data_IF_622311706049
#
_entry.id   IF_622311706049
#
_cell.length_a   1.000
_cell.length_b   1.000
_cell.length_c   1.000
_cell.angle_alpha   90.00
_cell.angle_beta   90.00
_cell.angle_gamma   90.00
#
_symmetry.space_group_name_H-M   'P 1'
#
loop_
_entity.id
_entity.type
_entity.pdbx_description
1 polymer ?
#
# COMPACT_ATOMS: atom_id res chain seq x y z
N UNK A 1 -35.79 -44.04 -10.48
CA UNK A 1 -35.00 -43.14 -9.66
C UNK A 1 -36.38 -42.74 -8.28
N UNK A 2 -36.44 -42.39 -7.79
CA UNK A 2 -37.71 -41.65 -7.21
C UNK A 2 -37.66 -40.11 -7.30
N UNK A 3 -38.43 -39.54 -7.51
CA UNK A 3 -38.68 -38.07 -7.73
C UNK A 3 -37.90 -37.27 -6.64
N UNK A 4 -38.27 -37.77 -5.45
CA UNK A 4 -36.91 -37.29 -4.32
C UNK A 4 -35.79 -36.93 -4.60
N UNK A 5 -35.15 -38.35 -4.80
CA UNK A 5 -33.79 -38.24 -5.35
C UNK A 5 -33.54 -37.02 -6.39
N UNK A 6 -34.16 -37.54 -7.68
CA UNK A 6 -33.53 -36.30 -8.32
C UNK A 6 -33.54 -35.07 -8.10
N UNK A 7 -34.96 -34.40 -7.33
CA UNK A 7 -34.79 -33.25 -7.12
C UNK A 7 -33.55 -32.77 -6.20
N UNK A 8 -33.19 -33.59 -5.07
CA UNK A 8 -31.96 -33.67 -4.34
C UNK A 8 -30.90 -33.75 -4.88
N UNK A 9 -30.92 -34.35 -6.26
CA UNK A 9 -29.05 -33.92 -6.88
C UNK A 9 -29.12 -32.61 -7.67
N UNK A 10 -30.25 -32.11 -8.21
CA UNK A 10 -30.44 -30.89 -8.92
C UNK A 10 -30.22 -29.44 -8.10
N UNK A 11 -30.44 -30.15 -6.83
CA UNK A 11 -30.18 -29.33 -5.46
C UNK A 11 -28.99 -28.96 -5.19
N UNK A 12 -28.50 -30.08 -5.17
CA UNK A 12 -26.79 -30.18 -4.84
C UNK A 12 -26.09 -29.46 -5.84
N UNK A 13 -26.46 -29.99 -7.41
CA UNK A 13 -25.68 -29.79 -8.19
C UNK A 13 -25.90 -28.43 -8.52
N UNK A 14 -26.68 -27.53 -8.46
CA UNK A 14 -27.06 -26.05 -8.28
C UNK A 14 -26.58 -25.44 -7.09
N UNK A 15 -26.61 -25.50 -5.83
CA UNK A 15 -25.59 -25.34 -4.93
C UNK A 15 -24.53 -25.26 -4.61
N UNK A 16 -23.69 -26.80 -5.22
CA UNK A 16 -22.13 -26.26 -5.42
C UNK A 16 -21.69 -25.45 -6.68
N UNK A 17 -22.06 -25.56 -7.98
CA UNK A 17 -22.07 -24.75 -8.92
C UNK A 17 -21.84 -23.12 -8.32
N UNK A 18 -23.08 -22.75 -7.68
CA UNK A 18 -23.36 -20.85 -7.03
C UNK A 18 -21.64 -21.49 -6.61
N UNK A 19 -21.72 -22.02 -5.00
CA UNK A 19 -20.63 -21.76 -4.46
C UNK A 19 -19.33 -21.67 -5.18
N UNK A 20 -19.10 -22.91 -6.03
CA UNK A 20 -18.36 -23.49 -6.81
C UNK A 20 -17.60 -21.82 -7.84
N UNK A 21 -18.24 -20.80 -8.32
CA UNK A 21 -18.52 -19.61 -8.89
C UNK A 21 -17.66 -18.99 -8.17
N UNK A 22 -18.76 -18.56 -6.74
CA UNK A 22 -17.63 -17.85 -5.75
C UNK A 22 -16.59 -17.77 -5.75
N UNK A 23 -16.07 -19.31 -5.03
CA UNK A 23 -14.25 -19.28 -4.88
C UNK A 23 -13.46 -19.46 -6.29
N UNK A 24 -13.91 -19.33 -7.05
CA UNK A 24 -13.18 -18.59 -7.97
C UNK A 24 -13.06 -17.52 -8.22
N UNK A 25 -14.14 -16.52 -8.52
CA UNK A 25 -14.10 -15.09 -8.25
C UNK A 25 -13.65 -14.51 -7.03
N UNK A 26 -13.55 -15.06 -5.95
CA UNK A 26 -12.51 -14.92 -4.78
C UNK A 26 -11.14 -15.13 -5.24
N UNK A 27 -10.73 -16.06 -5.76
CA UNK A 27 -8.93 -16.93 -5.97
C UNK A 27 -8.78 -15.06 -6.89
N UNK A 28 -10.00 -15.44 -8.23
CA UNK A 28 -9.52 -14.34 -9.07
C UNK A 28 -9.09 -12.87 -8.90
N UNK A 29 -9.79 -12.75 -7.30
CA UNK A 29 -9.18 -11.48 -6.76
C UNK A 29 -8.02 -11.32 -5.87
N UNK A 30 -7.60 -12.68 -5.34
CA UNK A 30 -6.75 -12.82 -4.44
C UNK A 30 -5.37 -12.85 -5.40
N UNK A 31 -5.18 -13.85 -6.53
CA UNK A 31 -4.16 -13.77 -7.62
C UNK A 31 -3.86 -11.78 -7.81
N UNK A 32 -5.20 -11.30 -8.14
CA UNK A 32 -4.48 -10.14 -8.89
C UNK A 32 -4.09 -8.95 -7.99
N UNK A 33 -4.01 -9.21 -6.71
CA UNK A 33 -3.54 -8.77 -5.50
C UNK A 33 -2.11 -9.32 -5.25
N UNK A 34 -1.78 -10.33 -5.14
CA UNK A 34 -0.65 -11.19 -4.78
C UNK A 34 0.56 -11.21 -5.38
N UNK A 35 0.53 -10.95 -7.42
CA UNK A 35 1.24 -10.20 -7.66
C UNK A 35 1.50 -8.99 -8.19
N UNK A 36 1.06 -7.82 -7.22
CA UNK A 36 0.89 -6.71 -6.73
C UNK A 36 2.76 -6.56 -6.61
N UNK A 37 3.16 -5.51 -7.02
CA UNK A 37 4.47 -5.02 -7.06
C UNK A 37 4.26 -3.94 -6.03
N UNK A 38 5.24 -4.11 -5.32
CA UNK A 38 5.16 -2.90 -3.60
C UNK A 38 6.50 -2.69 -3.64
N UNK A 39 7.10 -2.84 -4.76
CA UNK A 39 9.02 -2.61 -4.52
C UNK A 39 8.68 -0.65 -4.60
N UNK A 40 9.66 -0.06 -4.81
CA UNK A 40 10.11 1.59 -4.98
C UNK A 40 10.15 2.12 -6.25
N UNK A 41 9.68 1.14 -7.55
CA UNK A 41 10.06 1.50 -8.90
C UNK A 41 8.39 2.52 -9.19
N UNK A 42 8.88 3.50 -9.57
CA UNK A 42 7.68 4.40 -10.23
C UNK A 42 6.86 4.47 -8.99
N UNK A 43 6.61 5.11 -7.47
CA UNK A 43 5.93 4.77 -6.14
C UNK A 43 4.91 5.81 -6.55
N UNK A 44 6.05 6.91 -7.17
CA UNK A 44 4.94 8.03 -7.27
C UNK A 44 3.32 7.76 -8.48
N UNK A 45 4.16 7.13 -9.36
CA UNK A 45 2.55 6.50 -10.34
C UNK A 45 1.54 5.51 -10.24
N UNK A 46 2.30 4.29 -9.42
CA UNK A 46 1.47 3.41 -8.79
C UNK A 46 0.49 4.08 -8.22
N UNK A 47 0.80 4.32 -6.44
CA UNK A 47 0.39 4.56 -5.15
C UNK A 47 -1.22 5.43 -5.49
N UNK A 48 -1.30 6.67 -6.19
CA UNK A 48 -2.76 7.28 -6.93
C UNK A 48 -3.59 6.25 -7.06
N UNK A 49 -3.24 5.07 -8.52
CA UNK A 49 -3.89 4.47 -9.11
C UNK A 49 -4.15 3.19 -8.13
N UNK A 50 -3.23 2.92 -7.63
CA UNK A 50 -3.84 1.45 -6.40
C UNK A 50 -4.68 2.37 -5.32
N UNK A 51 -4.37 3.06 -4.75
CA UNK A 51 -5.28 3.45 -4.20
C UNK A 51 -6.62 3.86 -4.22
N UNK A 52 -7.17 4.19 -6.21
CA UNK A 52 -8.50 4.44 -6.95
C UNK A 52 -9.10 2.76 -6.80
N UNK A 53 -8.31 1.65 -7.42
CA UNK A 53 -8.49 0.63 -7.37
C UNK A 53 -9.06 0.01 -6.19
N UNK A 54 -8.28 0.05 -5.45
CA UNK A 54 -8.47 -0.27 -3.93
C UNK A 54 -9.87 0.27 -3.58
N UNK A 55 -10.13 1.54 -3.45
CA UNK A 55 -10.85 1.70 -3.12
C UNK A 55 -12.67 1.26 -4.08
N UNK A 56 -12.23 0.72 -5.75
CA UNK A 56 -12.97 0.22 -6.38
C UNK A 56 -13.22 -1.19 -5.84
N UNK A 57 -12.18 -1.91 -5.70
CA UNK A 57 -11.76 -2.92 -4.44
C UNK A 57 -13.07 -3.61 -3.37
N UNK A 58 -13.00 -2.34 -2.86
CA UNK A 58 -13.48 -2.32 -1.94
C UNK A 58 -15.18 -2.13 -1.40
N UNK A 59 -15.43 -1.21 -2.67
CA UNK A 59 -16.63 -1.18 -2.75
C UNK A 59 -17.51 -2.62 -3.16
N UNK A 60 -16.80 -3.36 -4.60
CA UNK A 60 -16.45 -4.23 -5.25
C UNK A 60 -17.08 -5.76 -4.19
N UNK A 61 -16.22 -5.71 -2.70
CA UNK A 61 -16.48 -6.36 -1.57
C UNK A 61 -17.49 -6.43 -0.80
N UNK A 62 -17.93 -5.08 -0.78
CA UNK A 62 -19.18 -4.59 -0.19
C UNK A 62 -20.31 -5.26 -0.64
N UNK A 63 -20.44 -5.18 -1.88
CA UNK A 63 -21.38 -6.21 -2.60
C UNK A 63 -21.75 -7.18 -2.96
N UNK A 64 -20.45 -7.75 -3.09
CA UNK A 64 -20.25 -9.17 -2.85
C UNK A 64 -20.73 -10.13 -1.51
N UNK A 65 -20.10 -9.60 -0.63
CA UNK A 65 -20.54 -9.98 1.19
C UNK A 65 -22.22 -10.14 0.98
N UNK A 66 -23.03 -9.04 0.31
CA UNK A 66 -24.46 -9.14 0.31
C UNK A 66 -24.86 -10.72 -0.62
N UNK A 67 -24.20 -10.79 -1.81
CA UNK A 67 -24.16 -11.96 -2.11
C UNK A 67 -23.95 -13.14 -1.76
N UNK A 68 -22.94 -13.09 -0.91
CA UNK A 68 -22.31 -14.31 -0.17
C UNK A 68 -23.52 -14.58 0.86
N UNK A 69 -24.05 -13.73 1.53
CA UNK A 69 -24.73 -13.64 3.03
C UNK A 69 -26.18 -14.51 1.99
N UNK A 70 -26.89 -14.12 0.93
CA UNK A 70 -28.41 -14.78 0.17
C UNK A 70 -27.36 -16.16 -0.03
N UNK A 71 -26.01 -16.40 -0.71
CA UNK A 71 -25.81 -17.97 -0.58
C UNK A 71 -25.76 -18.96 0.73
N UNK A 72 -25.30 -18.17 1.26
CA UNK A 72 -24.93 -18.49 2.98
C UNK A 72 -26.77 -19.13 3.28
N UNK A 73 -27.80 -18.46 3.09
CA UNK A 73 -29.12 -18.02 3.30
C UNK A 73 -29.41 -19.45 2.73
N UNK A 74 -29.60 -19.36 1.24
CA UNK A 74 -29.84 -20.81 0.78
C UNK A 74 -29.09 -22.04 1.58
N UNK A 75 -27.84 -22.39 1.23
CA UNK A 75 -27.54 -23.40 2.06
C UNK A 75 -27.86 -23.72 3.68
N UNK A 76 -28.12 -22.75 4.31
CA UNK A 76 -28.26 -22.70 5.47
C UNK A 76 -29.93 -23.48 5.37
N UNK A 77 -30.47 -23.00 4.70
CA UNK A 77 -32.01 -24.14 4.36
C UNK A 77 -32.27 -25.27 4.04
N UNK A 78 -30.87 -25.72 2.75
CA UNK A 78 -30.97 -26.82 2.83
C UNK A 78 -30.36 -27.92 4.03
N UNK A 79 -29.48 -27.56 4.94
CA UNK A 79 -28.77 -27.87 5.81
C UNK A 79 -29.47 -28.39 6.86
N UNK A 80 -30.86 -27.41 7.23
CA UNK A 80 -32.22 -27.10 8.14
C UNK A 80 -33.23 -27.85 7.64
N UNK A 81 -32.80 -28.61 6.17
CA UNK A 81 -34.08 -29.47 5.28
C UNK A 81 -33.48 -31.32 5.48
N UNK A 82 -32.28 -31.19 6.37
CA UNK A 82 -31.30 -32.58 6.68
C UNK A 82 -31.27 -33.00 4.93
N UNK A 83 -30.65 -32.16 4.28
CA UNK A 83 -30.46 -32.64 2.62
C UNK A 83 -29.51 -34.10 2.87
N UNK A 84 -29.77 -34.96 1.89
CA UNK A 84 -28.77 -36.17 2.31
C UNK A 84 -26.93 -36.13 1.82
N UNK A 85 -26.70 -34.48 1.21
CA UNK A 85 -25.31 -34.38 1.38
C UNK A 85 -24.72 -33.25 2.23
N UNK A 86 -25.69 -33.21 2.97
CA UNK A 86 -25.19 -31.43 4.08
C UNK A 86 -23.74 -31.41 4.18
N UNK A 87 -23.05 -33.23 4.64
CA UNK A 87 -21.63 -33.11 5.18
C UNK A 87 -21.23 -32.21 3.85
N UNK A 88 -21.22 -32.19 2.56
CA UNK A 88 -20.23 -31.80 1.26
C UNK A 88 -20.58 -30.60 1.19
N UNK A 89 -21.73 -30.23 1.06
CA UNK A 89 -22.49 -28.52 1.24
C UNK A 89 -21.77 -27.41 2.16
N UNK A 90 -21.63 -28.26 3.10
CA UNK A 90 -20.96 -27.37 4.70
C UNK A 90 -19.29 -27.53 4.08
N UNK A 91 -18.84 -28.82 3.65
CA UNK A 91 -17.34 -28.51 3.40
C UNK A 91 -17.29 -27.12 2.26
N UNK A 92 -17.63 -27.17 1.07
CA UNK A 92 -17.65 -26.17 0.17
C UNK A 92 -18.08 -24.61 1.02
N UNK A 93 -19.08 -24.89 1.16
CA UNK A 93 -19.48 -23.57 2.38
C UNK A 93 -18.12 -22.99 3.01
N UNK A 94 -17.36 -23.68 3.64
CA UNK A 94 -16.49 -23.37 4.64
C UNK A 94 -14.92 -23.08 3.93
N UNK A 95 -14.98 -23.75 2.79
CA UNK A 95 -13.40 -23.36 1.74
C UNK A 95 -14.02 -22.14 1.24
N UNK A 96 -15.46 -21.36 0.74
CA UNK A 96 -15.51 -20.35 0.53
C UNK A 96 -15.33 -19.54 1.76
N UNK A 97 -15.83 -19.68 2.43
CA UNK A 97 -15.83 -18.74 3.55
C UNK A 97 -14.20 -18.59 3.73
N UNK A 98 -13.60 -19.49 3.99
CA UNK A 98 -11.93 -19.40 4.03
C UNK A 98 -11.21 -18.03 3.34
N UNK A 99 -11.51 -18.66 2.00
CA UNK A 99 -11.21 -17.80 1.03
C UNK A 99 -11.42 -16.61 0.64
N UNK A 100 -12.60 -16.09 1.28
CA UNK A 100 -13.66 -14.84 1.61
C UNK A 100 -12.76 -14.10 2.78
N UNK A 101 -12.52 -14.69 3.97
CA UNK A 101 -11.72 -14.16 5.19
C UNK A 101 -10.18 -13.92 4.71
N UNK A 102 -9.63 -14.85 3.69
CA UNK A 102 -8.19 -14.63 3.82
C UNK A 102 -8.12 -13.51 2.66
N UNK A 103 -9.09 -13.09 1.64
CA UNK A 103 -9.54 -11.77 0.68
C UNK A 103 -8.93 -10.67 1.40
N UNK A 104 -9.88 -10.42 2.60
CA UNK A 104 -10.28 -9.82 3.46
C UNK A 104 -9.11 -9.09 4.37
N UNK A 105 -8.30 -9.98 4.88
CA UNK A 105 -6.73 -10.16 4.99
C UNK A 105 -5.80 -9.32 4.48
N UNK A 106 -5.96 -10.03 3.15
CA UNK A 106 -5.38 -9.19 1.58
C UNK A 106 -5.58 -7.65 1.44
N UNK A 107 -7.06 -6.94 1.68
CA UNK A 107 -7.12 -5.69 1.94
C UNK A 107 -6.40 -5.00 2.83
N UNK A 108 -6.57 -5.18 3.83
CA UNK A 108 -5.60 -5.07 4.93
C UNK A 108 -4.32 -4.91 4.83
N UNK A 109 -3.81 -5.89 4.31
CA UNK A 109 -2.11 -5.90 3.80
C UNK A 109 -2.14 -4.74 3.06
N UNK A 110 -3.30 -4.45 1.87
CA UNK A 110 -3.06 -3.52 0.85
C UNK A 110 -3.01 -2.15 1.52
N UNK A 111 -3.95 -1.71 2.52
CA UNK A 111 -4.41 -0.42 3.29
C UNK A 111 -3.03 -0.27 3.51
N UNK A 112 -2.00 -1.15 4.61
CA UNK A 112 -0.79 -0.68 5.44
C UNK A 112 0.12 -0.10 4.12
N UNK A 113 0.20 -1.10 3.34
CA UNK A 113 1.20 -0.93 2.25
C UNK A 113 0.78 0.60 1.26
N UNK A 114 -0.16 0.94 1.32
CA UNK A 114 -1.12 2.17 0.72
C UNK A 114 -0.19 3.26 1.25
N UNK A 115 -0.44 3.10 2.81
CA UNK A 115 -0.24 4.24 3.94
C UNK A 115 1.12 4.18 3.92
N UNK A 116 2.01 3.31 4.27
CA UNK A 116 3.38 3.15 4.61
C UNK A 116 4.53 3.51 3.35
N UNK A 117 3.58 3.09 1.71
CA UNK A 117 4.51 3.94 0.75
C UNK A 117 4.11 5.31 0.02
N UNK A 118 2.91 5.62 0.37
CA UNK A 118 2.70 6.76 0.47
C UNK A 118 3.62 7.86 1.10
N UNK A 119 3.96 7.20 2.23
CA UNK A 119 4.78 7.77 3.89
C UNK A 119 6.59 8.04 3.05
N UNK A 120 6.58 6.98 2.55
CA UNK A 120 8.42 7.28 2.43
C UNK A 120 7.92 7.65 0.96
N UNK A 121 7.07 7.63 0.02
CA UNK A 121 7.42 8.82 -1.18
C UNK A 121 7.05 10.02 -1.03
N UNK A 122 6.71 10.45 0.11
CA UNK A 122 6.84 11.84 0.22
C UNK A 122 7.40 12.46 1.29
N UNK A 123 8.28 11.38 1.82
CA UNK A 123 9.28 11.90 3.10
C UNK A 123 10.77 11.88 1.93
N UNK A 124 10.71 11.22 1.06
CA UNK A 124 11.76 11.12 0.35
C UNK A 124 11.50 12.53 -0.89
N UNK A 125 10.59 12.78 -1.39
CA UNK A 125 10.31 14.03 -2.05
C UNK A 125 10.51 15.39 -1.21
N UNK A 126 9.98 15.71 0.31
CA UNK A 126 10.70 16.62 1.25
C UNK A 126 11.76 16.60 1.76
N UNK A 127 12.24 15.60 1.86
CA UNK A 127 14.30 15.27 2.15
C UNK A 127 14.86 16.04 0.31
N UNK A 128 14.43 15.60 -0.35
CA UNK A 128 15.36 16.35 -1.38
C UNK A 128 15.03 17.54 -1.61
N UNK A 129 13.71 17.73 -1.48
CA UNK A 129 13.37 19.14 -1.57
C UNK A 129 14.26 20.37 -0.65
N UNK A 130 14.38 19.66 0.78
CA UNK A 130 15.09 20.27 1.64
C UNK A 130 16.27 20.54 1.63
N UNK A 131 16.86 18.95 0.90
CA UNK A 131 18.46 19.24 0.66
C UNK A 131 18.36 20.00 -0.29
N UNK A 132 17.94 20.42 -1.54
CA UNK A 132 17.96 20.80 -2.38
C UNK A 132 18.00 22.93 -2.02
N UNK A 133 17.46 22.76 -1.30
CA UNK A 133 17.19 24.47 -0.57
C UNK A 133 18.44 24.45 -0.06
N UNK A 134 19.01 23.86 0.89
CA UNK A 134 20.08 23.92 1.56
C UNK A 134 21.51 24.65 1.13
N UNK A 135 21.75 23.18 -0.21
CA UNK A 135 22.31 23.38 -0.71
C UNK A 135 23.07 24.76 -1.67
N UNK A 136 21.55 24.96 -2.24
CA UNK A 136 21.57 26.38 -2.93
C UNK A 136 21.60 27.59 -1.94
N UNK A 137 21.35 27.47 -0.78
CA UNK A 137 21.31 28.39 0.44
C UNK A 137 22.66 28.33 0.94
N UNK A 138 23.61 27.52 1.05
CA UNK A 138 25.22 27.37 1.00
C UNK A 138 26.06 28.17 -0.39
N UNK A 139 25.50 27.70 -1.11
CA UNK A 139 25.91 28.38 -2.50
C UNK A 139 26.01 29.53 -2.20
N UNK A 140 24.79 30.18 -2.12
CA UNK A 140 24.60 31.68 -2.24
C UNK A 140 25.57 32.27 -1.29
N UNK A 141 25.71 31.58 -0.01
CA UNK A 141 26.49 32.20 1.24
C UNK A 141 27.90 32.23 0.54
N UNK A 142 28.59 31.15 0.16
CA UNK A 142 30.31 30.89 -0.17
C UNK A 142 29.98 32.48 -1.50
N UNK A 143 28.93 32.48 -2.26
CA UNK A 143 28.91 33.53 -3.36
C UNK A 143 29.02 34.93 -2.97
N UNK A 144 28.31 34.92 -2.26
CA UNK A 144 28.12 36.34 -1.83
C UNK A 144 28.39 37.01 -0.37
N UNK A 145 29.48 36.62 0.74
CA UNK A 145 30.22 37.04 1.67
C UNK A 145 31.73 36.57 1.62
N UNK A 146 31.95 36.56 0.36
CA UNK A 146 33.41 36.43 0.41
C UNK A 146 34.47 37.84 0.92
N UNK A 147 35.29 38.01 1.35
CA UNK A 147 35.74 39.20 1.67
C UNK A 147 37.93 38.86 1.90
N UNK A 148 38.56 39.76 1.61
CA UNK A 148 39.60 39.68 1.63
C UNK A 148 40.56 40.77 2.47
N UNK A 149 41.47 40.72 2.59
CA UNK A 149 42.56 42.06 3.86
C UNK A 149 42.24 43.34 3.30
N UNK A 150 41.83 43.65 2.36
CA UNK A 150 41.94 45.03 1.56
C UNK A 150 40.09 45.24 1.37
N UNK A 151 39.56 44.55 1.62
CA UNK A 151 38.31 45.14 2.16
C UNK A 151 37.70 46.14 2.69
N UNK A 152 37.23 47.00 2.42
CA UNK A 152 37.11 48.41 3.18
C UNK A 152 35.80 48.11 4.00
N UNK A 153 35.82 48.88 5.57
CA UNK A 153 35.49 48.48 6.64
C UNK A 153 33.52 48.48 6.03
N UNK A 154 33.33 49.70 5.82
CA UNK A 154 31.90 49.98 5.10
C UNK A 154 31.28 48.47 4.46
N UNK A 155 31.93 48.47 3.31
CA UNK A 155 31.69 47.02 2.89
C UNK A 155 31.74 45.71 4.20
N UNK A 156 32.81 45.92 4.79
CA UNK A 156 32.60 44.60 5.81
C UNK A 156 31.48 44.50 6.62
N UNK A 157 31.01 45.45 7.07
CA UNK A 157 29.44 46.08 7.89
C UNK A 157 28.44 45.59 7.30
N UNK A 158 28.01 46.04 5.80
CA UNK A 158 27.40 45.68 4.83
C UNK A 158 27.79 44.01 5.10
N UNK A 159 28.31 43.44 4.46
CA UNK A 159 28.32 41.73 4.63
C UNK A 159 27.68 41.45 5.93
N UNK A 160 28.34 41.90 7.03
CA UNK A 160 27.82 40.84 8.15
C UNK A 160 26.40 41.20 8.86
N UNK A 161 26.13 42.10 8.43
CA UNK A 161 24.32 42.39 8.45
C UNK A 161 23.58 42.02 7.56
N UNK A 162 23.79 41.74 6.32
CA UNK A 162 23.74 40.33 5.36
C UNK A 162 24.12 38.92 5.61
N UNK A 163 24.79 38.51 6.08
CA UNK A 163 25.40 37.44 6.96
C UNK A 163 24.13 37.28 7.98
N UNK A 164 24.40 38.08 9.02
CA UNK A 164 23.10 37.99 10.26
C UNK A 164 21.19 37.39 9.68
N UNK A 165 21.55 38.41 8.57
CA UNK A 165 19.85 37.79 7.89
C UNK A 165 19.75 36.48 7.14
N UNK A 166 20.73 36.02 6.30
CA UNK A 166 21.37 34.28 6.14
C UNK A 166 21.18 33.81 7.13
N UNK A 167 21.86 33.73 8.02
CA UNK A 167 21.55 33.01 9.14
C UNK A 167 20.18 32.83 9.90
N UNK A 168 19.42 33.58 9.70
CA UNK A 168 18.28 33.65 10.54
C UNK A 168 17.16 32.81 9.58
N UNK A 169 17.28 33.13 8.44
CA UNK A 169 16.85 32.33 6.87
C UNK A 169 17.68 30.76 7.08
N UNK A 170 18.19 30.42 7.68
CA UNK A 170 18.78 29.15 7.81
C UNK A 170 18.05 28.43 8.97
N UNK A 171 18.03 28.82 9.86
CA UNK A 171 17.49 28.53 11.28
C UNK A 171 16.26 28.27 11.08
N UNK A 172 15.55 28.62 9.98
CA UNK A 172 13.73 28.26 9.57
C UNK A 172 13.66 27.20 9.41
N UNK A 173 15.16 26.63 8.52
CA UNK A 173 14.90 25.09 7.93
C UNK A 173 15.09 24.11 9.73
N UNK A 174 15.77 24.69 10.20
CA UNK A 174 16.15 23.90 11.17
C UNK A 174 14.64 22.74 12.32
N UNK A 175 13.35 23.58 11.89
CA UNK A 175 12.79 23.07 12.11
C UNK A 175 11.84 21.75 11.32
N UNK A 176 12.26 22.01 10.04
CA UNK A 176 12.03 21.67 8.78
C UNK A 176 12.70 19.99 8.72
N UNK A 177 14.04 20.30 8.98
CA UNK A 177 15.33 19.15 9.35
C UNK A 177 14.65 18.35 10.29
N UNK A 178 14.71 18.79 11.59
CA UNK A 178 14.15 18.13 12.70
C UNK A 178 13.37 16.94 12.16
N UNK A 179 12.03 17.55 11.90
CA UNK A 179 10.78 16.96 11.29
C UNK A 179 11.23 15.54 10.47
N UNK A 180 12.03 15.56 9.34
CA UNK A 180 12.56 14.93 8.47
C UNK A 180 13.19 14.13 9.40
N UNK A 181 14.03 13.93 10.49
CA UNK A 181 15.07 13.23 11.08
C UNK A 181 13.92 12.49 12.09
N UNK A 182 12.89 13.08 12.29
CA UNK A 182 12.20 12.29 13.17
C UNK A 182 11.32 11.55 12.09
N UNK A 183 10.76 11.69 10.94
CA UNK A 183 9.68 11.10 10.22
C UNK A 183 11.00 9.74 9.93
N UNK A 184 12.26 9.89 9.52
CA UNK A 184 13.11 8.78 8.64
C UNK A 184 13.45 7.89 9.50
N UNK A 185 12.94 8.05 11.20
CA UNK A 185 12.86 6.39 11.99
C UNK A 185 11.80 5.84 11.72
N UNK A 186 10.43 5.71 11.26
CA UNK A 186 9.64 5.45 11.25
C UNK A 186 8.82 4.64 9.89
N UNK A 187 10.11 5.63 8.77
CA UNK A 187 9.73 4.72 7.28
C UNK A 187 10.50 3.61 6.82
N UNK A 188 9.40 2.89 6.45
CA UNK A 188 9.72 1.51 5.71
C UNK A 188 11.14 1.60 4.47
N UNK A 189 11.53 0.05 4.39
CA UNK A 189 12.00 -0.16 3.43
C UNK A 189 11.84 -0.51 1.79
N UNK A 190 11.37 0.16 0.88
CA UNK A 190 11.43 -0.53 0.00
C UNK A 190 11.88 -1.45 -0.96
N UNK A 191 13.56 -1.36 -0.70
CA UNK A 191 14.64 -1.97 -1.78
C UNK A 191 14.40 -3.01 -2.32
N UNK A 192 14.07 -3.67 -0.98
CA UNK A 192 14.67 -5.09 -0.55
C UNK A 192 13.46 -6.21 -1.01
N UNK A 193 12.32 -5.46 -1.49
CA UNK A 193 10.96 -5.94 -2.22
C UNK A 193 11.31 -6.50 -3.57
N UNK A 194 12.48 -5.52 -4.56
CA UNK A 194 12.95 -5.68 -5.72
C UNK A 194 13.62 -6.86 -5.84
N UNK A 195 12.98 -7.79 -6.71
CA UNK A 195 14.00 -9.25 -6.93
C UNK A 195 15.19 -9.04 -7.83
N UNK A 196 15.73 -8.04 -8.59
CA UNK A 196 16.61 -7.48 -8.90
C UNK A 196 17.55 -7.94 -7.75
N UNK A 197 17.52 -7.19 -6.35
CA UNK A 197 18.51 -7.03 -5.29
C UNK A 197 18.73 -8.07 -4.60
N UNK A 198 18.17 -9.06 -4.70
CA UNK A 198 18.65 -10.80 -4.10
C UNK A 198 19.95 -11.11 -5.18
N UNK A 199 19.89 -10.99 -6.28
CA UNK A 199 21.17 -11.40 -7.19
C UNK A 199 22.15 -10.91 -6.92
N UNK A 200 22.34 -9.36 -6.31
CA UNK A 200 23.64 -8.30 -5.73
C UNK A 200 24.00 -9.27 -4.14
N UNK A 201 23.39 -9.88 -3.42
CA UNK A 201 23.48 -10.02 -2.21
C UNK A 201 23.85 -11.73 -2.69
N UNK A 202 24.31 -12.48 -3.76
CA UNK A 202 25.09 -13.71 -3.29
C UNK A 202 26.62 -13.38 -3.48
N UNK A 203 27.08 -14.40 -2.77
CA UNK A 203 28.41 -13.87 -2.30
C UNK A 203 29.22 -14.31 -3.63
N UNK A 204 29.91 -14.02 -4.24
CA UNK A 204 30.69 -14.36 -5.44
C UNK A 204 32.16 -15.53 -4.63
N UNK A 205 31.39 -16.84 -4.87
CA UNK A 205 32.39 -17.63 -4.38
C UNK A 205 33.53 -17.92 -5.63
#
# INVERSE_FOLDING_TARGET
MSHGRNNQLRELQQIIEEISREIMWVNEREEEELVFDWGENNINLYIPKKQESYSKLMSTLEEKEKDLNKLKFKVDSLLKNHHPASDKIEAYMDTLQTQWSWLLQITKCIHVHLKENAAYSQFFKEANETYSKLQKEHENIRRKFTSDRNTPLENLLELLKGLEKEKERIMENKRQVQHLVNMSKSIVRLRPRNPEEEKSSSPVM
#
